data_IF_957078129351
#
_entry.id   IF_957078129351
#
_cell.length_a   1.000
_cell.length_b   1.000
_cell.length_c   1.000
_cell.angle_alpha   90.00
_cell.angle_beta   90.00
_cell.angle_gamma   90.00
#
_symmetry.space_group_name_H-M   'P 1'
#
loop_
_entity.id
_entity.type
_entity.pdbx_description
1 polymer ?
#
# COMPACT_ATOMS: atom_id res chain seq x y z
N UNK A 1 8.43 1.62 10.17
CA UNK A 1 7.35 1.58 8.87
C UNK A 1 7.76 3.23 8.58
N UNK A 2 6.75 3.36 7.34
CA UNK A 2 7.05 4.76 7.08
C UNK A 2 5.51 5.38 6.74
N UNK A 3 5.82 6.94 7.49
CA UNK A 3 4.19 7.18 7.11
C UNK A 3 4.09 8.22 6.64
N UNK A 4 3.53 8.53 5.64
CA UNK A 4 3.46 10.09 4.63
C UNK A 4 2.45 10.71 5.10
N UNK A 5 2.49 11.95 5.06
CA UNK A 5 1.49 13.13 5.42
C UNK A 5 1.83 14.43 4.36
N UNK A 6 0.39 15.33 4.09
CA UNK A 6 0.82 16.23 3.02
C UNK A 6 1.80 17.25 3.30
N UNK A 7 2.30 17.37 4.39
CA UNK A 7 3.72 18.21 4.65
C UNK A 7 4.42 17.61 5.47
N UNK A 8 4.90 16.35 6.03
CA UNK A 8 5.87 15.74 6.46
C UNK A 8 5.77 13.87 6.33
N UNK A 9 6.80 13.27 6.40
CA UNK A 9 7.75 12.37 6.26
C UNK A 9 7.87 11.62 7.53
N UNK A 10 6.93 10.66 8.39
CA UNK A 10 7.79 10.21 9.44
C UNK A 10 8.31 8.50 9.55
N UNK A 11 9.71 8.59 9.82
CA UNK A 11 10.13 7.18 9.79
C UNK A 11 9.87 6.33 11.17
N UNK A 12 8.86 5.55 11.58
CA UNK A 12 8.65 4.95 12.67
C UNK A 12 10.01 3.84 12.77
N UNK A 13 10.42 3.34 13.81
CA UNK A 13 11.88 2.68 14.41
C UNK A 13 11.34 2.03 15.20
N UNK A 14 10.76 0.58 14.58
CA UNK A 14 10.37 -0.73 15.31
C UNK A 14 11.18 -1.62 16.04
N UNK A 15 12.44 -1.11 15.80
CA UNK A 15 13.59 -1.81 16.90
C UNK A 15 13.55 -1.20 17.84
N UNK A 16 14.35 0.25 17.41
CA UNK A 16 14.65 1.59 19.23
C UNK A 16 13.32 1.71 19.84
N UNK A 17 12.31 1.80 18.71
CA UNK A 17 10.90 2.44 19.43
C UNK A 17 10.52 1.23 19.84
N UNK A 18 10.69 0.04 19.71
CA UNK A 18 10.00 -1.20 19.96
C UNK A 18 8.35 -0.99 19.61
N UNK A 19 7.28 -2.14 20.54
CA UNK A 19 5.98 -2.50 20.15
C UNK A 19 5.22 -1.66 20.52
N UNK A 20 5.75 -0.68 21.90
CA UNK A 20 4.92 0.59 22.00
C UNK A 20 4.67 1.76 20.73
N UNK A 21 5.74 2.18 20.37
CA UNK A 21 6.07 3.18 19.28
C UNK A 21 5.25 2.45 18.20
N UNK A 22 5.37 1.64 17.64
CA UNK A 22 4.27 1.11 16.48
C UNK A 22 2.68 0.98 17.06
N UNK A 23 2.19 0.55 18.05
CA UNK A 23 0.81 0.74 18.85
C UNK A 23 0.49 1.57 19.06
N UNK A 24 1.02 2.68 19.13
CA UNK A 24 0.50 4.45 19.19
C UNK A 24 0.04 4.48 17.59
N UNK A 25 0.60 4.31 16.48
CA UNK A 25 0.10 3.96 15.29
C UNK A 25 -1.09 3.65 15.12
N UNK A 26 -1.81 2.22 16.18
CA UNK A 26 -2.65 1.05 15.97
C UNK A 26 -4.23 2.07 15.39
N UNK A 27 -5.02 3.14 15.93
CA UNK A 27 -5.99 3.82 16.11
C UNK A 27 -6.11 4.09 14.86
N UNK A 28 -5.14 4.68 13.88
CA UNK A 28 -5.15 5.30 12.61
C UNK A 28 -4.83 4.40 12.04
N UNK A 29 -4.83 3.08 12.03
CA UNK A 29 -4.43 2.14 10.95
C UNK A 29 -5.04 1.11 11.12
N UNK A 30 -6.23 0.93 12.21
CA UNK A 30 -7.41 0.00 12.50
C UNK A 30 -8.64 1.08 11.84
N UNK A 31 -8.19 2.55 11.72
CA UNK A 31 -9.57 3.48 11.38
C UNK A 31 -10.02 3.02 10.18
N UNK A 32 -11.56 3.33 10.20
CA UNK A 32 -12.45 3.08 9.27
C UNK A 32 -12.66 4.21 8.48
N UNK A 33 -12.62 5.57 9.32
CA UNK A 33 -12.18 7.00 9.07
C UNK A 33 -11.11 8.15 8.33
N UNK A 34 -10.00 6.88 8.24
CA UNK A 34 -8.63 7.40 7.84
C UNK A 34 -8.22 6.58 6.38
N UNK A 35 -8.34 6.85 5.34
CA UNK A 35 -8.07 6.11 4.52
C UNK A 35 -6.07 5.78 4.83
N UNK A 36 -5.81 5.02 4.47
CA UNK A 36 -3.83 4.35 4.57
C UNK A 36 -4.09 4.42 2.80
N UNK A 37 -3.36 4.96 2.16
CA UNK A 37 -2.10 4.64 0.89
C UNK A 37 -1.24 4.16 0.86
N UNK A 38 -1.69 2.95 0.29
CA UNK A 38 -0.30 2.27 0.14
C UNK A 38 0.18 1.47 -1.22
N UNK A 39 1.18 0.39 -1.26
CA UNK A 39 1.00 -0.29 -2.67
C UNK A 39 1.41 -1.56 -2.78
N UNK A 40 0.58 -2.61 -2.87
CA UNK A 40 0.63 -3.44 -2.60
C UNK A 40 0.27 -3.99 -1.06
N UNK A 41 -0.26 -4.10 -0.74
CA UNK A 41 -0.36 -3.93 1.14
C UNK A 41 0.02 -5.49 1.45
N UNK A 42 -0.69 -6.55 1.14
CA UNK A 42 -0.50 -7.64 1.53
C UNK A 42 0.78 -8.01 2.53
N UNK A 43 1.75 -8.13 2.38
CA UNK A 43 3.00 -8.04 3.38
C UNK A 43 3.24 -7.32 4.47
N UNK A 44 2.39 -6.12 4.04
CA UNK A 44 2.74 -5.36 5.00
C UNK A 44 1.71 -4.72 6.30
N UNK A 45 0.69 -5.68 5.41
CA UNK A 45 -0.94 -5.69 6.88
C UNK A 45 -0.33 -7.51 7.49
N UNK A 46 0.04 -8.40 6.89
CA UNK A 46 0.51 -9.39 7.60
C UNK A 46 1.68 -9.38 8.43
N UNK A 47 2.82 -8.52 8.52
CA UNK A 47 3.29 -8.07 9.19
C UNK A 47 3.27 -7.41 10.72
N UNK A 48 2.38 -6.26 10.37
CA UNK A 48 1.45 -5.43 10.94
C UNK A 48 0.34 -6.58 12.03
N UNK A 49 0.16 -7.49 11.61
CA UNK A 49 -0.64 -8.48 11.96
C UNK A 49 -0.08 -8.97 12.97
N UNK A 50 0.76 -9.97 12.50
CA UNK A 50 1.13 -10.78 13.31
C UNK A 50 2.74 -10.57 14.55
N UNK A 51 3.15 -9.46 14.42
CA UNK A 51 4.44 -9.13 14.90
C UNK A 51 3.35 -8.01 16.12
N UNK A 52 2.63 -7.08 15.29
CA UNK A 52 2.12 -6.19 16.38
C UNK A 52 0.43 -6.13 16.62
N UNK A 53 -0.39 -7.26 16.58
CA UNK A 53 -1.73 -7.54 16.32
C UNK A 53 -2.59 -6.21 15.26
N UNK A 54 -2.10 -5.71 14.70
CA UNK A 54 -2.37 -4.34 14.25
C UNK A 54 -3.41 -4.96 13.05
N UNK A 55 -4.64 -4.67 12.79
CA UNK A 55 -5.59 -5.17 11.54
C UNK A 55 -5.54 -3.77 10.86
N UNK A 56 -5.14 -3.91 9.79
CA UNK A 56 -5.05 -2.67 8.80
C UNK A 56 -6.43 -2.90 8.66
N UNK A 57 -6.75 -1.85 7.95
CA UNK A 57 -8.24 -1.22 7.19
C UNK A 57 -8.25 -0.16 6.67
N UNK A 58 -9.51 0.00 5.95
CA UNK A 58 -10.08 0.90 5.23
C UNK A 58 -8.18 1.67 4.45
N UNK A 59 -8.04 0.56 3.55
CA UNK A 59 -6.41 0.68 2.56
C UNK A 59 -6.94 1.11 1.13
N UNK A 60 -6.18 2.17 0.69
CA UNK A 60 -6.59 2.19 -0.66
C UNK A 60 -5.15 1.81 -1.59
N UNK A 61 -4.96 0.88 -1.99
CA UNK A 61 -4.29 -0.24 -2.78
C UNK A 61 -3.57 0.53 -4.11
N UNK A 62 -2.77 0.88 -4.30
CA UNK A 62 -2.53 1.44 -5.66
C UNK A 62 -2.17 0.64 -6.98
N UNK A 63 -1.47 -0.45 -6.45
CA UNK A 63 -1.03 -1.64 -7.75
C UNK A 63 -2.83 -2.20 -8.07
N UNK A 64 -3.93 -2.19 -7.19
CA UNK A 64 -5.05 -2.68 -8.00
C UNK A 64 -5.75 -1.59 -8.13
N UNK A 65 -5.84 -0.36 -7.23
CA UNK A 65 -6.03 0.81 -8.22
C UNK A 65 -5.86 1.46 -9.41
N UNK A 66 -4.57 1.51 -9.86
CA UNK A 66 -3.90 0.89 -11.26
C UNK A 66 -4.69 -0.04 -12.34
N UNK A 67 -4.38 -1.62 -12.10
CA UNK A 67 -5.66 -2.52 -12.06
C UNK A 67 -6.37 -2.27 -12.57
N UNK A 68 -7.50 -1.46 -12.11
CA UNK A 68 -9.05 -0.93 -12.06
C UNK A 68 -9.09 -0.20 -13.48
N UNK A 69 -7.91 0.99 -13.00
CA UNK A 69 -7.94 1.60 -14.42
C UNK A 69 -7.48 1.42 -15.81
N UNK A 70 -6.63 0.39 -15.43
CA UNK A 70 -6.36 -0.33 -17.14
C UNK A 70 -7.88 -1.03 -17.48
N UNK A 71 -8.55 -1.69 -16.66
CA UNK A 71 -9.56 -2.54 -17.02
C UNK A 71 -10.66 -1.41 -17.62
N UNK A 72 -10.77 -0.51 -16.55
CA UNK A 72 -11.59 0.93 -18.04
C UNK A 72 -11.33 1.07 -18.60
N UNK A 73 -10.25 1.39 -19.35
CA UNK A 73 -9.38 2.31 -20.28
C UNK A 73 -9.76 1.15 -21.45
N UNK A 74 -9.70 0.04 -21.24
CA UNK A 74 -9.72 -1.10 -22.30
C UNK A 74 -10.91 -1.86 -22.54
N UNK A 75 -11.94 -1.71 -21.69
CA UNK A 75 -13.69 -1.85 -22.22
C UNK A 75 -13.39 -2.25 -23.86
N UNK A 76 -13.65 -3.05 -24.25
CA UNK A 76 -14.20 -3.52 -25.87
C UNK A 76 -12.96 -3.68 -26.67
N UNK A 77 -11.62 -4.23 -25.80
CA UNK A 77 -10.74 -4.34 -26.98
C UNK A 77 -10.22 -5.89 -26.43
N UNK A 78 -9.87 -6.63 -27.55
CA UNK A 78 -9.26 -7.87 -26.70
C UNK A 78 -8.40 -7.91 -25.53
N UNK A 79 -8.86 -8.66 -24.81
CA UNK A 79 -7.95 -8.85 -23.28
C UNK A 79 -6.56 -10.53 -24.10
N UNK A 80 -5.55 -9.72 -23.93
CA UNK A 80 -4.54 -10.32 -23.28
C UNK A 80 -4.41 -10.51 -22.33
N UNK A 81 -4.14 -11.72 -21.80
CA UNK A 81 -4.53 -12.32 -20.17
C UNK A 81 -3.26 -11.61 -19.30
N UNK A 82 -2.19 -11.13 -19.61
CA UNK A 82 -0.81 -11.24 -18.90
C UNK A 82 -0.43 -9.89 -18.54
N UNK A 83 -1.46 -8.63 -19.09
CA UNK A 83 -0.96 -7.45 -18.94
C UNK A 83 -1.33 -6.49 -17.64
N UNK A 84 -2.34 -7.03 -17.16
CA UNK A 84 -3.56 -5.96 -16.05
C UNK A 84 -2.94 -6.16 -14.73
N UNK A 85 -2.46 -7.01 -14.26
CA UNK A 85 -2.48 -7.60 -12.82
C UNK A 85 -1.69 -6.64 -12.23
N UNK A 86 -0.22 -6.36 -12.31
CA UNK A 86 1.25 -6.33 -11.85
C UNK A 86 1.85 -5.00 -12.13
N UNK A 87 1.88 -3.85 -11.87
CA UNK A 87 2.97 -2.76 -11.38
C UNK A 87 2.91 -2.52 -10.50
N UNK A 88 4.97 -2.64 -10.83
CA UNK A 88 5.98 -2.12 -9.51
C UNK A 88 5.66 -0.79 -9.04
N UNK A 89 5.89 -0.52 -7.80
CA UNK A 89 5.70 0.70 -7.34
C UNK A 89 6.95 1.92 -8.48
N UNK A 90 8.07 1.47 -8.33
CA UNK A 90 9.12 2.17 -9.11
C UNK A 90 8.09 2.42 -10.84
N UNK A 91 7.89 1.42 -11.62
CA UNK A 91 7.24 1.44 -12.82
C UNK A 91 5.97 2.70 -12.44
N UNK A 92 5.21 2.53 -11.56
CA UNK A 92 4.39 3.38 -11.08
C UNK A 92 4.60 4.82 -10.87
N UNK A 93 5.64 5.33 -10.14
CA UNK A 93 5.96 6.80 -9.87
C UNK A 93 6.61 6.97 -11.40
N UNK A 94 7.19 6.27 -12.62
CA UNK A 94 7.90 6.99 -13.63
C UNK A 94 6.52 6.87 -14.53
N UNK A 95 5.70 6.84 -14.17
CA UNK A 95 4.30 6.69 -15.73
C UNK A 95 4.09 8.10 -15.51
N UNK A 96 3.73 8.66 -16.04
CA UNK A 96 3.55 10.14 -16.63
C UNK A 96 2.51 10.80 -16.35
N UNK A 97 1.43 9.64 -16.22
CA UNK A 97 0.26 9.83 -16.04
C UNK A 97 -0.21 10.39 -14.50
N UNK A 98 0.68 9.87 -13.61
CA UNK A 98 0.63 9.75 -11.93
C UNK A 98 2.28 10.59 -11.87
N UNK A 99 2.85 10.65 -11.72
CA UNK A 99 4.23 11.30 -11.39
C UNK A 99 5.37 11.52 -11.94
N UNK A 100 5.38 10.63 -13.20
CA UNK A 100 6.98 10.58 -14.10
C UNK A 100 8.27 10.49 -13.67
N UNK A 101 8.10 10.30 -12.42
CA UNK A 101 9.64 10.61 -11.43
C UNK A 101 10.48 9.16 -11.81
N UNK A 102 11.58 9.10 -12.36
CA UNK A 102 12.56 8.12 -12.24
C UNK A 102 12.92 7.88 -10.84
N UNK A 103 13.10 6.40 -10.99
CA UNK A 103 13.61 6.09 -9.39
C UNK A 103 14.81 4.87 -9.72
N UNK A 104 15.65 5.45 -10.13
CA UNK A 104 16.92 4.05 -10.41
C UNK A 104 17.24 3.98 -9.07
N UNK A 105 17.96 4.96 -8.46
CA UNK A 105 18.02 4.81 -6.89
C UNK A 105 17.33 3.45 -6.01
N UNK A 106 16.77 3.39 -6.51
CA UNK A 106 15.44 1.92 -5.97
C UNK A 106 16.57 0.56 -5.73
N UNK A 107 17.14 -0.04 -7.10
CA UNK A 107 17.82 -0.82 -7.42
C UNK A 107 19.12 -0.95 -6.88
N UNK A 108 19.75 0.32 -6.22
CA UNK A 108 21.10 -0.18 -5.62
C UNK A 108 20.57 -0.40 -4.21
N UNK A 109 19.73 0.33 -3.62
CA UNK A 109 18.43 -0.17 -2.02
C UNK A 109 18.23 -1.75 -2.62
N UNK A 110 17.93 -2.08 -3.30
CA UNK A 110 17.55 -3.78 -3.58
C UNK A 110 18.52 -4.51 -3.51
N UNK A 111 19.55 -4.13 -4.27
CA UNK A 111 20.56 -5.14 -4.44
C UNK A 111 21.28 -5.32 -3.30
N UNK A 112 21.63 -4.09 -2.26
CA UNK A 112 22.15 -4.53 -0.94
C UNK A 112 20.94 -5.14 -0.20
N UNK A 113 19.72 -4.59 0.11
CA UNK A 113 18.39 -5.98 0.43
C UNK A 113 18.82 -7.12 0.46
N UNK A 114 19.29 -7.20 -0.67
CA UNK A 114 20.01 -8.98 -1.10
C UNK A 114 20.68 -9.50 -0.36
N UNK A 115 21.61 -8.57 -0.21
CA UNK A 115 23.59 -9.03 -0.24
C UNK A 115 23.14 -8.99 1.44
N UNK A 116 21.98 -8.28 2.05
CA UNK A 116 22.33 -8.24 3.95
C UNK A 116 20.95 -8.07 4.34
N UNK A 117 20.36 -8.96 4.73
CA UNK A 117 19.44 -9.39 5.62
C UNK A 117 19.45 -8.63 6.65
N UNK A 118 20.18 -7.86 7.35
CA UNK A 118 19.80 -6.95 8.51
C UNK A 118 20.19 -5.78 8.05
N UNK A 119 20.00 -5.76 6.94
CA UNK A 119 20.41 -4.19 6.22
C UNK A 119 19.64 -2.90 7.14
N UNK A 120 18.50 -3.34 7.28
CA UNK A 120 17.19 -2.24 8.07
C UNK A 120 17.38 -2.16 9.56
N UNK A 121 18.27 -3.42 10.01
CA UNK A 121 18.62 -3.18 11.91
C UNK A 121 19.78 -2.33 11.78
N UNK A 122 20.76 -2.00 11.00
CA UNK A 122 21.92 -0.87 11.41
C UNK A 122 21.36 0.60 11.37
N UNK A 123 22.08 0.62 12.61
CA UNK A 123 21.69 1.99 13.40
C UNK A 123 22.83 2.81 13.43
N UNK A 124 23.13 4.02 13.36
CA UNK A 124 21.85 4.97 13.07
C UNK A 124 21.41 4.67 11.53
N UNK A 125 20.30 5.26 11.24
CA UNK A 125 20.32 4.70 9.48
C UNK A 125 21.12 6.03 8.77
N UNK A 126 21.62 5.54 7.75
CA UNK A 126 22.56 6.07 6.92
C UNK A 126 21.45 7.45 6.10
N UNK A 127 21.63 8.04 5.12
CA UNK A 127 20.83 9.11 4.94
C UNK A 127 20.43 8.66 3.11
N UNK A 128 21.13 7.44 2.62
CA UNK A 128 20.75 6.21 1.62
C UNK A 128 19.76 5.71 2.71
N UNK A 129 19.31 4.99 3.36
CA UNK A 129 18.02 4.40 4.21
C UNK A 129 17.29 4.83 4.26
N UNK A 130 17.08 6.86 4.87
CA UNK A 130 16.09 7.60 5.44
C UNK A 130 15.65 7.94 4.08
N UNK A 131 16.27 8.23 3.04
CA UNK A 131 15.87 8.42 1.98
C UNK A 131 15.37 7.44 0.95
N UNK A 132 15.85 6.44 1.15
CA UNK A 132 15.39 5.51 0.24
C UNK A 132 13.65 4.65 1.33
N UNK A 133 13.66 4.82 2.71
CA UNK A 133 12.51 4.64 3.19
C UNK A 133 11.02 5.71 2.64
N UNK A 134 11.68 7.17 3.07
CA UNK A 134 11.17 8.83 2.43
C UNK A 134 10.38 8.38 1.09
N UNK A 135 11.13 8.14 -0.01
CA UNK A 135 10.83 7.74 -1.84
C UNK A 135 9.91 6.69 -1.27
N UNK A 136 9.71 5.56 -0.59
CA UNK A 136 8.55 4.86 -0.58
C UNK A 136 6.72 5.22 -0.24
N UNK A 137 7.23 6.49 0.26
CA UNK A 137 5.38 6.40 0.95
C UNK A 137 5.62 8.48 -0.02
N UNK A 138 6.32 9.15 0.02
CA UNK A 138 6.13 10.47 -0.12
C UNK A 138 4.74 10.73 -1.34
N UNK A 139 5.16 10.04 -2.70
CA UNK A 139 4.61 10.52 -3.41
C UNK A 139 3.10 9.49 -3.75
N UNK A 140 3.15 8.71 -2.64
CA UNK A 140 1.35 8.12 -2.44
C UNK A 140 0.31 8.70 -2.68
N UNK A 141 0.58 9.64 -1.69
CA UNK A 141 -0.46 11.24 -1.77
C UNK A 141 -1.00 11.26 -2.89
N UNK A 142 0.07 12.00 -3.83
CA UNK A 142 0.11 12.28 -4.94
C UNK A 142 -0.36 11.41 -6.44
N UNK A 143 -0.37 9.97 -6.14
CA UNK A 143 -0.45 9.01 -6.76
C UNK A 143 -1.70 9.02 -6.78
N UNK A 144 -2.39 8.85 -5.18
CA UNK A 144 -3.28 8.44 -4.91
C UNK A 144 -4.64 9.59 -5.71
N UNK A 145 -4.34 10.54 -5.40
CA UNK A 145 -5.24 11.93 -6.04
C UNK A 145 -5.43 11.78 -7.32
N UNK A 146 -4.24 11.61 -8.60
CA UNK A 146 -4.09 11.13 -9.93
C UNK A 146 -4.99 9.83 -10.31
N UNK A 147 -5.00 8.89 -9.56
CA UNK A 147 -5.96 7.74 -9.46
C UNK A 147 -7.55 8.20 -9.29
N UNK A 148 -7.75 8.55 -8.18
CA UNK A 148 -8.76 8.98 -7.55
C UNK A 148 -9.97 9.96 -9.11
N UNK A 149 -9.23 10.34 -9.43
CA UNK A 149 -9.87 11.55 -10.35
C UNK A 149 -9.66 10.59 -11.71
N UNK A 150 -9.67 9.15 -11.54
CA UNK A 150 -10.11 7.93 -13.11
C UNK A 150 -11.13 7.17 -12.86
N UNK A 151 -10.52 6.80 -11.61
CA UNK A 151 -11.53 5.60 -10.93
C UNK A 151 -13.38 5.86 -11.18
N UNK A 152 -14.58 4.86 -11.63
CA UNK A 152 -16.10 5.28 -11.97
C UNK A 152 -16.07 4.67 -10.16
N UNK A 153 -17.74 5.09 -10.39
CA UNK A 153 -17.97 4.34 -9.02
C UNK A 153 -17.95 2.77 -8.68
N UNK A 154 -18.19 2.20 -10.16
CA UNK A 154 -17.54 0.73 -9.94
C UNK A 154 -16.74 0.14 -9.19
N UNK A 155 -15.37 0.82 -9.52
CA UNK A 155 -14.23 0.55 -9.92
C UNK A 155 -13.67 1.09 -8.45
N UNK A 156 -14.55 2.33 -7.90
CA UNK A 156 -13.99 2.46 -6.27
C UNK A 156 -14.36 1.34 -5.57
N UNK A 157 -15.76 1.09 -5.29
CA UNK A 157 -16.30 0.00 -4.44
C UNK A 157 -15.44 -1.55 -5.30
N UNK A 158 -15.14 -1.55 -5.80
CA UNK A 158 -14.13 -2.79 -6.07
C UNK A 158 -12.91 -2.56 -5.63
N UNK A 159 -12.11 -1.50 -6.03
CA UNK A 159 -11.13 -1.29 -5.16
C UNK A 159 -10.89 -1.12 -3.26
N UNK A 160 -12.06 -0.59 -3.17
CA UNK A 160 -12.78 -1.01 -1.41
C UNK A 160 -12.43 -2.26 -1.17
N UNK A 161 -13.36 -3.17 -1.76
CA UNK A 161 -13.13 -4.44 -1.50
C UNK A 161 -11.95 -5.59 -1.74
N UNK A 162 -11.25 -4.84 -2.96
CA UNK A 162 -10.24 -5.79 -2.77
C UNK A 162 -9.14 -5.47 -1.98
N UNK A 163 -8.72 -4.19 -1.84
CA UNK A 163 -7.78 -4.29 -0.69
C UNK A 163 -8.14 -4.52 0.59
N UNK A 164 -9.61 -4.40 1.21
CA UNK A 164 -9.65 -5.25 2.23
C UNK A 164 -9.58 -6.64 2.25
N UNK A 165 -9.39 -7.21 1.14
CA UNK A 165 -9.21 -8.53 0.52
C UNK A 165 -7.97 -8.90 0.77
N UNK A 166 -6.77 -7.57 0.21
CA UNK A 166 -5.32 -8.07 0.37
C UNK A 166 -4.93 -7.63 1.63
N UNK A 167 -5.65 -6.64 2.64
CA UNK A 167 -5.02 -7.29 4.13
C UNK A 167 -5.35 -7.70 4.52
N UNK A 168 -6.31 -9.10 4.07
CA UNK A 168 -6.96 -10.23 5.35
C UNK A 168 -5.62 -11.29 4.50
N UNK A 169 -5.29 -11.38 2.88
CA UNK A 169 -5.02 -12.33 2.25
C UNK A 169 -3.95 -13.39 2.80
N UNK A 170 -3.09 -12.65 3.59
CA UNK A 170 -2.14 -13.34 4.31
C UNK A 170 -2.30 -13.56 6.01
N UNK A 171 -3.18 -12.72 6.47
CA UNK A 171 -3.57 -12.41 8.06
C UNK A 171 -4.39 -13.95 8.85
N UNK A 172 -4.33 -15.08 8.15
CA UNK A 172 -5.00 -16.32 7.97
C UNK A 172 -4.74 -16.57 9.69
N UNK A 173 -6.20 -17.20 10.09
CA UNK A 173 -6.48 -17.50 11.50
C UNK A 173 -7.62 -18.64 11.64
N UNK A 174 -7.82 -19.60 12.54
CA UNK A 174 -9.09 -20.59 12.94
C UNK A 174 -10.18 -19.77 12.72
N UNK A 175 -10.58 -18.47 13.08
CA UNK A 175 -11.83 -17.66 12.95
C UNK A 175 -12.70 -17.09 12.21
N UNK A 176 -12.15 -17.70 11.08
CA UNK A 176 -12.50 -17.14 9.26
C UNK A 176 -13.00 -16.14 9.07
N UNK A 177 -11.83 -15.29 10.02
CA UNK A 177 -11.65 -13.73 9.69
C UNK A 177 -12.81 -12.97 10.45
N UNK A 178 -13.87 -13.42 11.78
CA UNK A 178 -14.70 -13.21 12.57
C UNK A 178 -14.36 -11.64 12.92
N UNK A 179 -13.36 -11.70 13.31
CA UNK A 179 -13.24 -9.95 14.12
C UNK A 179 -11.80 -9.03 12.88
N UNK A 180 -12.63 -9.46 11.64
CA UNK A 180 -12.34 -8.34 10.94
C UNK A 180 -13.22 -7.56 10.80
N UNK A 181 -13.78 -6.41 10.44
CA UNK A 181 -14.13 -5.58 9.78
C UNK A 181 -15.39 -5.92 8.71
N UNK A 182 -16.58 -6.01 8.81
CA UNK A 182 -16.96 -6.20 7.45
C UNK A 182 -16.64 -5.34 6.26
N UNK A 183 -16.30 -6.75 4.88
CA UNK A 183 -16.48 -6.15 3.53
C UNK A 183 -17.04 -4.35 3.39
N UNK A 184 -16.92 -3.46 2.36
CA UNK A 184 -18.18 -2.86 2.17
C UNK A 184 -19.02 -3.25 1.51
N UNK A 185 -20.44 -3.18 1.63
CA UNK A 185 -21.66 -3.27 1.05
C UNK A 185 -21.78 -3.03 -0.61
N UNK A 186 -22.56 -3.86 -1.13
CA UNK A 186 -22.83 -4.04 -2.82
C UNK A 186 -23.49 -2.26 -2.34
N UNK A 187 -23.60 -1.21 -3.33
CA UNK A 187 -24.06 -0.32 -3.06
C UNK A 187 -25.46 -0.41 -3.70
N UNK A 188 -26.50 -0.44 -3.31
CA UNK A 188 -28.12 -0.32 -3.68
C UNK A 188 -28.48 0.33 -5.33
N UNK A 189 -27.73 1.18 -5.77
CA UNK A 189 -27.75 1.95 -7.12
C UNK A 189 -27.76 1.03 -8.48
N UNK A 190 -27.33 -0.70 -8.12
CA UNK A 190 -26.87 -1.35 -9.42
C UNK A 190 -27.21 -2.73 -9.16
N UNK A 191 -28.74 -2.68 -9.10
CA UNK A 191 -29.59 -3.37 -9.30
C UNK A 191 -30.37 -3.03 -10.54
#
# INVERSE_FOLDING_TARGET
MQLAFPDAVYLVDAIEGGKELIQACKPALESDHITKVIHDCKRDSEALYFQFGIKLHNVMDTQIAYSLIQEQEQKGKKKTSDDYNYISFVSLLADKRYCGIPYPEKEEVRILLRQDPNFWTIRPLSDMMVRAATDDVRFLLNIYEKMMEKLNKVSLWRLAVRSELYCRCFCLNDNQFADWSPLPPVPDRWH
#
